data_IF_806398119411
#
_entry.id   IF_806398119411
#
_cell.length_a   1.000
_cell.length_b   1.000
_cell.length_c   1.000
_cell.angle_alpha   90.00
_cell.angle_beta   90.00
_cell.angle_gamma   90.00
#
_symmetry.space_group_name_H-M   'P 1'
#
loop_
_entity.id
_entity.type
_entity.pdbx_description
1 polymer ?
#
# COMPACT_ATOMS: atom_id res chain seq x y z
N UNK A 1 7.11 -6.10 -14.38
CA UNK A 1 8.32 -6.05 -14.12
C UNK A 1 9.13 -4.65 -13.71
N UNK A 2 8.90 -3.62 -14.86
CA UNK A 2 9.31 -2.51 -14.24
C UNK A 2 9.31 -1.87 -13.57
N UNK A 3 8.00 -1.81 -12.35
CA UNK A 3 7.51 -1.63 -11.15
C UNK A 3 8.54 -2.30 -10.06
N UNK A 4 8.93 -3.31 -10.30
CA UNK A 4 9.48 -4.16 -9.16
C UNK A 4 10.70 -3.63 -8.93
N UNK A 5 11.61 -3.07 -10.26
CA UNK A 5 12.86 -2.90 -10.63
C UNK A 5 12.75 -1.22 -10.06
N UNK A 6 12.25 -0.32 -10.26
CA UNK A 6 11.90 0.52 -9.53
C UNK A 6 12.13 0.63 -8.39
N UNK A 7 10.96 -0.56 -7.39
CA UNK A 7 10.74 0.08 -5.99
C UNK A 7 11.89 -0.58 -5.64
N UNK A 8 12.69 -1.45 -6.40
CA UNK A 8 14.16 -2.12 -5.53
C UNK A 8 15.02 -0.77 -5.33
N UNK A 9 15.43 -0.42 -7.32
CA UNK A 9 16.62 0.53 -6.85
C UNK A 9 15.83 1.92 -5.83
N UNK A 10 14.83 2.70 -5.73
CA UNK A 10 14.80 3.34 -4.97
C UNK A 10 14.97 2.73 -3.13
N UNK A 11 14.37 1.57 -2.72
CA UNK A 11 14.41 0.64 -1.48
C UNK A 11 16.05 1.17 -1.33
N UNK A 12 16.47 0.39 -2.13
CA UNK A 12 18.39 0.17 -2.35
C UNK A 12 19.23 1.26 -1.96
N UNK A 13 18.92 2.43 -2.62
CA UNK A 13 19.34 3.96 -2.49
C UNK A 13 19.18 4.46 -1.24
N UNK A 14 18.44 3.83 -0.34
CA UNK A 14 18.70 4.26 1.42
C UNK A 14 19.56 3.78 2.02
N UNK A 15 20.19 2.60 1.04
CA UNK A 15 21.51 2.39 1.76
C UNK A 15 21.09 1.88 3.58
N UNK A 16 19.90 1.58 3.80
CA UNK A 16 19.18 1.13 5.18
C UNK A 16 19.74 -0.46 5.56
N UNK A 17 20.49 -0.31 6.48
CA UNK A 17 20.85 -2.03 6.82
C UNK A 17 19.41 -3.04 6.86
N UNK A 18 19.26 -4.42 6.51
CA UNK A 18 18.02 -5.42 6.53
C UNK A 18 17.74 -4.97 4.87
N UNK A 19 17.75 -3.61 4.03
CA UNK A 19 16.26 -3.64 2.90
C UNK A 19 16.52 -4.89 1.76
N UNK A 20 17.83 -5.45 1.86
CA UNK A 20 17.58 -6.67 1.34
C UNK A 20 17.22 -7.32 1.34
N UNK A 21 16.92 -8.13 2.99
CA UNK A 21 16.21 -9.03 3.49
C UNK A 21 14.76 -7.88 3.28
N UNK A 22 14.59 -7.37 3.67
CA UNK A 22 12.93 -7.00 3.09
C UNK A 22 12.25 -6.74 1.46
N UNK A 23 13.20 -6.68 0.46
CA UNK A 23 13.35 -6.58 -0.95
C UNK A 23 12.92 -8.28 -1.05
N UNK A 24 13.91 -9.26 0.01
CA UNK A 24 13.79 -10.82 -0.28
C UNK A 24 12.30 -11.15 0.36
N UNK A 25 11.72 -10.68 1.43
CA UNK A 25 10.28 -10.92 1.83
C UNK A 25 9.64 -10.41 0.91
N UNK A 26 9.58 -9.66 0.18
CA UNK A 26 8.57 -8.87 -0.85
C UNK A 26 8.40 -9.78 -1.65
N UNK A 27 9.51 -10.10 -2.64
CA UNK A 27 9.69 -10.81 -3.80
C UNK A 27 8.97 -12.89 -3.33
N UNK A 28 9.22 -12.90 -1.96
CA UNK A 28 8.87 -14.65 -1.60
C UNK A 28 7.24 -14.44 -1.19
N UNK A 29 6.91 -13.20 -0.84
CA UNK A 29 5.50 -12.96 -0.44
C UNK A 29 4.52 -12.51 -1.12
N UNK A 30 4.76 -12.06 -2.66
CA UNK A 30 4.11 -11.44 -3.51
C UNK A 30 3.70 -9.98 -3.67
N UNK A 31 4.30 -8.88 -3.14
CA UNK A 31 4.42 -7.94 -2.95
C UNK A 31 3.46 -7.50 -4.27
N UNK A 32 4.73 -7.04 -5.18
CA UNK A 32 4.55 -7.11 -6.50
C UNK A 32 3.60 -7.70 -7.54
N UNK A 33 2.65 -8.70 -7.10
CA UNK A 33 1.67 -9.37 -7.47
C UNK A 33 0.08 -8.75 -6.94
N UNK A 34 0.41 -8.56 -5.80
CA UNK A 34 -1.04 -8.45 -4.68
C UNK A 34 -1.58 -6.93 -4.76
N UNK A 35 -3.17 -7.29 -5.21
CA UNK A 35 -3.93 -6.09 -5.41
C UNK A 35 -3.99 -4.59 -4.39
N UNK A 36 -3.98 -3.65 -4.88
CA UNK A 36 -4.15 -2.57 -3.46
C UNK A 36 -5.21 -2.39 -3.32
N UNK A 37 -6.14 -2.96 -3.54
CA UNK A 37 -7.74 -2.87 -2.48
C UNK A 37 -8.63 -4.54 -3.16
N UNK A 38 -9.74 -4.02 -2.75
CA UNK A 38 -10.82 -5.11 -3.09
C UNK A 38 -11.53 -4.99 -4.34
N UNK A 39 -11.33 -3.55 -4.64
CA UNK A 39 -12.59 -3.01 -5.46
C UNK A 39 -12.60 -1.97 -5.59
N UNK A 40 -11.86 -1.01 -5.07
CA UNK A 40 -12.19 0.03 -5.10
C UNK A 40 -10.83 1.38 -6.02
N UNK A 41 -9.32 0.64 -5.97
CA UNK A 41 -8.62 1.59 -6.81
C UNK A 41 -7.69 0.28 -6.78
N UNK A 42 -6.77 0.35 -8.16
CA UNK A 42 -6.07 -0.96 -8.37
C UNK A 42 -6.26 -2.43 -8.14
N UNK A 43 -7.70 -2.66 -7.98
CA UNK A 43 -7.95 -4.18 -7.71
C UNK A 43 -7.77 -5.08 -8.53
N UNK A 44 -6.56 -5.00 -9.37
CA UNK A 44 -5.49 -5.89 -10.56
C UNK A 44 -4.50 -6.32 -9.66
N UNK A 45 -4.01 -7.62 -10.29
CA UNK A 45 -2.71 -8.10 -9.91
C UNK A 45 -1.65 -6.70 -10.34
N UNK A 46 -0.88 -6.61 -9.73
CA UNK A 46 0.15 -5.83 -9.25
C UNK A 46 -0.08 -4.67 -8.93
N UNK A 47 -1.41 -4.45 -8.12
CA UNK A 47 -1.91 -2.87 -7.83
C UNK A 47 -1.62 -2.25 -6.92
N UNK A 48 -1.12 -3.13 -5.94
CA UNK A 48 -0.13 -2.26 -4.74
C UNK A 48 1.35 -1.87 -5.08
N UNK A 49 2.09 -2.15 -5.76
CA UNK A 49 3.43 -2.01 -6.16
C UNK A 49 3.05 -0.67 -6.87
N UNK A 50 2.08 -1.04 -7.94
CA UNK A 50 1.61 0.75 -8.63
C UNK A 50 1.27 1.69 -7.76
N UNK A 51 0.50 1.82 -6.88
CA UNK A 51 -0.32 2.38 -6.17
C UNK A 51 1.13 3.07 -5.07
N UNK A 52 2.30 2.40 -4.49
CA UNK A 52 3.25 2.66 -4.11
C UNK A 52 4.38 3.96 -4.26
N UNK A 53 4.06 3.38 -5.91
CA UNK A 53 5.01 3.91 -6.99
C UNK A 53 4.40 5.61 -7.23
N UNK A 54 2.96 5.49 -7.60
CA UNK A 54 2.04 6.55 -7.58
C UNK A 54 2.13 7.61 -6.41
N UNK A 55 2.02 6.86 -5.01
CA UNK A 55 2.69 7.39 -3.78
C UNK A 55 3.60 8.71 -3.74
N UNK A 56 5.01 7.45 -3.94
CA UNK A 56 6.04 8.00 -4.39
C UNK A 56 6.65 9.10 -4.89
N UNK A 57 6.04 9.28 -6.53
CA UNK A 57 5.74 10.23 -6.89
C UNK A 57 5.08 11.53 -7.05
N UNK A 58 3.75 11.24 -5.97
CA UNK A 58 3.08 12.48 -5.50
C UNK A 58 4.24 13.14 -4.05
N UNK A 59 4.71 12.02 -3.72
CA UNK A 59 5.60 12.45 -2.30
C UNK A 59 6.79 13.60 -2.75
N UNK A 60 7.38 13.20 -4.36
CA UNK A 60 8.59 13.25 -4.23
C UNK A 60 7.93 14.88 -5.21
N UNK A 61 6.63 15.15 -5.66
CA UNK A 61 6.45 16.24 -6.37
C UNK A 61 6.29 16.97 -5.42
N UNK A 62 5.27 16.96 -4.00
CA UNK A 62 5.12 17.44 -3.39
C UNK A 62 6.54 17.84 -2.31
N UNK A 63 7.40 17.31 -2.12
CA UNK A 63 8.82 17.46 -1.18
C UNK A 63 8.93 18.83 -0.72
N UNK A 64 8.42 19.59 -1.60
CA UNK A 64 9.11 21.22 -1.41
C UNK A 64 8.06 21.49 -0.66
N UNK A 65 7.03 21.45 0.00
CA UNK A 65 6.55 21.73 1.15
C UNK A 65 7.58 20.96 2.89
N UNK A 66 8.25 20.47 2.35
CA UNK A 66 9.40 20.03 3.61
C UNK A 66 10.40 20.68 3.57
N UNK A 67 11.03 22.02 2.51
CA UNK A 67 11.98 22.22 2.17
C UNK A 67 11.50 23.93 2.85
N UNK A 68 12.66 24.36 3.92
CA UNK A 68 12.66 25.75 3.93
C UNK A 68 13.27 26.98 3.35
N UNK A 69 14.20 25.99 2.10
CA UNK A 69 14.37 27.07 1.33
C UNK A 69 14.68 26.32 -0.15
N UNK A 70 15.66 27.01 -0.90
CA UNK A 70 16.48 26.58 -2.00
C UNK A 70 17.16 25.45 -2.06
N UNK A 71 17.62 24.66 -1.25
CA UNK A 71 18.78 23.63 -0.40
C UNK A 71 17.88 22.29 -0.51
N UNK A 72 18.38 21.27 -1.65
CA UNK A 72 17.88 19.86 -1.14
C UNK A 72 17.29 19.43 0.00
N UNK A 73 16.96 18.54 -0.01
CA UNK A 73 16.19 18.11 0.95
C UNK A 73 17.23 16.93 2.08
N UNK A 74 17.53 17.03 3.04
CA UNK A 74 18.36 16.22 3.65
C UNK A 74 18.14 14.85 3.31
N UNK A 75 19.10 14.38 3.37
CA UNK A 75 18.72 12.65 2.81
C UNK A 75 18.13 11.67 3.54
N UNK A 76 17.97 11.84 5.29
CA UNK A 76 17.29 11.37 5.67
C UNK A 76 15.91 11.52 5.47
N UNK A 77 15.40 12.46 5.03
CA UNK A 77 14.34 13.09 4.78
C UNK A 77 13.99 12.42 3.43
N UNK A 78 14.94 12.73 2.56
CA UNK A 78 15.26 11.86 1.07
C UNK A 78 14.43 9.91 1.00
N UNK A 79 15.66 9.70 2.37
CA UNK A 79 15.18 7.99 2.95
C UNK A 79 13.72 8.22 3.39
N UNK A 80 13.30 9.08 4.34
CA UNK A 80 11.82 8.88 4.59
C UNK A 80 11.00 8.93 4.19
N UNK A 81 10.87 9.90 2.72
CA UNK A 81 9.13 9.92 1.83
C UNK A 81 9.91 8.61 0.77
N UNK A 82 10.93 7.90 0.85
CA UNK A 82 11.00 6.13 0.00
C UNK A 82 10.64 5.16 1.01
N UNK A 83 11.13 5.22 1.88
CA UNK A 83 10.56 4.39 3.09
C UNK A 83 8.52 4.49 3.70
N UNK A 84 8.37 5.73 3.47
CA UNK A 84 7.02 6.31 3.79
C UNK A 84 6.44 5.61 2.40
N UNK A 85 6.33 6.53 1.50
CA UNK A 85 5.50 5.57 0.14
C UNK A 85 5.69 4.56 -0.10
N UNK A 86 6.84 3.81 -0.19
CA UNK A 86 6.80 2.27 -0.70
C UNK A 86 6.41 1.18 -0.10
N UNK A 87 6.15 1.87 1.38
CA UNK A 87 6.42 0.35 2.57
C UNK A 87 4.44 0.82 3.48
N UNK A 88 3.78 1.87 3.24
CA UNK A 88 2.80 2.34 3.86
C UNK A 88 1.65 0.87 4.09
N UNK A 89 2.08 0.62 2.74
CA UNK A 89 0.40 -0.16 2.51
C UNK A 89 1.43 -1.87 2.05
N UNK A 90 2.50 -1.74 3.13
CA UNK A 90 3.52 -3.05 2.65
C UNK A 90 2.61 -4.22 3.58
N UNK A 91 1.82 -4.03 4.45
CA UNK A 91 0.79 -5.12 4.86
C UNK A 91 -0.58 -5.65 4.28
N UNK A 92 -1.13 -4.68 3.45
CA UNK A 92 -2.07 -5.62 2.05
C UNK A 92 -1.06 -6.80 1.62
N UNK A 93 0.11 -6.86 1.68
CA UNK A 93 0.74 -8.55 0.87
C UNK A 93 0.19 -9.51 1.70
N UNK A 94 -0.09 -9.04 2.91
CA UNK A 94 -0.37 -10.07 3.64
C UNK A 94 0.47 -10.72 5.00
N UNK A 95 0.46 -11.46 5.50
CA UNK A 95 1.35 -12.04 6.55
C UNK A 95 1.25 -13.54 7.00
N UNK A 96 1.99 -14.45 7.93
CA UNK A 96 2.42 -15.52 8.07
C UNK A 96 2.35 -16.71 7.06
N UNK A 97 2.87 -16.23 5.81
CA UNK A 97 2.81 -17.41 4.48
C UNK A 97 1.30 -17.73 3.80
N UNK A 98 -0.10 -16.18 4.52
CA UNK A 98 -0.96 -16.12 3.62
C UNK A 98 -1.24 -14.91 3.05
N UNK A 99 -1.82 -14.99 2.04
CA UNK A 99 -1.57 -13.69 1.38
C UNK A 99 -2.96 -12.45 1.85
N UNK A 100 -2.93 -11.50 1.82
CA UNK A 100 -3.74 -10.11 2.00
C UNK A 100 -4.94 -9.68 1.28
N UNK A 101 -4.73 -10.86 0.45
CA UNK A 101 -6.44 -10.82 -0.71
C UNK A 101 -6.21 -11.99 -1.18
N UNK A 102 -7.83 -12.71 -1.75
CA UNK A 102 -8.13 -13.86 -2.27
C UNK A 102 -9.14 -13.54 -3.28
N UNK A 103 -9.24 -14.36 -4.67
CA UNK A 103 -10.45 -13.94 -5.52
C UNK A 103 -11.31 -13.88 -4.58
N UNK A 104 -12.48 -13.08 -5.07
CA UNK A 104 -14.01 -13.07 -4.75
C UNK A 104 -14.60 -13.71 -5.32
N UNK A 105 -15.07 -14.36 -5.08
CA UNK A 105 -16.03 -15.54 -6.08
C UNK A 105 -17.48 -15.30 -5.23
N UNK A 106 -18.35 -15.15 -6.21
CA UNK A 106 -19.51 -14.75 -6.14
C UNK A 106 -20.28 -15.92 -6.88
N UNK A 107 -21.91 -16.22 -6.65
CA UNK A 107 -22.71 -17.55 -7.18
C UNK A 107 -22.77 -16.82 -8.95
N UNK A 108 -22.66 -17.60 -9.83
CA UNK A 108 -22.89 -17.83 -11.10
C UNK A 108 -24.33 -18.36 -11.58
N UNK A 109 -25.59 -17.62 -11.31
CA UNK A 109 -26.56 -18.02 -11.55
C UNK A 109 -26.67 -18.54 -10.42
N UNK A 110 -28.30 -19.45 -10.58
CA UNK A 110 -28.78 -20.54 -10.14
C UNK A 110 -28.93 -21.90 -10.49
N UNK A 111 -28.67 -22.68 -9.72
CA UNK A 111 -28.46 -24.41 -10.00
C UNK A 111 -30.11 -24.43 -10.78
N UNK A 112 -30.23 -25.50 -11.98
CA UNK A 112 -30.48 -25.62 -12.48
C UNK A 112 -31.26 -27.75 -12.67
N UNK A 113 -32.34 -27.91 -12.95
CA UNK A 113 -31.99 -30.01 -13.53
C UNK A 113 -31.45 -30.17 -14.24
N UNK A 114 -30.85 -29.32 -14.76
CA UNK A 114 -29.44 -29.98 -16.38
C UNK A 114 -28.47 -29.67 -15.09
N UNK A 115 -27.70 -28.69 -14.52
CA UNK A 115 -26.53 -28.29 -14.02
C UNK A 115 -26.77 -28.08 -12.66
N UNK A 116 -26.94 -29.40 -11.62
CA UNK A 116 -27.34 -29.62 -10.34
C UNK A 116 -26.21 -28.07 -9.42
N UNK A 117 -24.94 -28.50 -9.85
CA UNK A 117 -23.84 -28.00 -9.21
C UNK A 117 -23.47 -26.70 -9.50
N UNK A 118 -23.86 -26.04 -8.03
CA UNK A 118 -23.62 -24.54 -8.12
C UNK A 118 -22.36 -23.75 -8.55
N UNK A 119 -22.25 -22.70 -9.89
CA UNK A 119 -21.16 -22.22 -10.48
C UNK A 119 -21.08 -20.98 -9.99
N UNK A 120 -19.56 -21.09 -10.12
CA UNK A 120 -19.01 -19.91 -9.09
C UNK A 120 -18.17 -18.79 -10.22
N UNK A 121 -18.26 -17.49 -9.90
CA UNK A 121 -17.12 -16.92 -10.79
C UNK A 121 -16.45 -15.45 -9.96
N UNK A 122 -15.63 -15.45 -10.13
CA UNK A 122 -14.61 -14.19 -9.97
C UNK A 122 -16.12 -12.66 -9.61
N UNK A 123 -15.67 -11.95 -9.14
CA UNK A 123 -16.53 -10.54 -9.12
C UNK A 123 -16.03 -9.55 -9.43
N UNK A 124 -17.19 -9.28 -11.24
CA UNK A 124 -16.56 -7.82 -11.45
C UNK A 124 -16.37 -6.95 -10.96
N UNK A 125 -17.37 -6.54 -10.17
CA UNK A 125 -17.52 -4.99 -9.00
C UNK A 125 -16.36 -4.79 -8.13
N UNK A 126 -16.13 -6.09 -7.80
CA UNK A 126 -14.83 -6.73 -6.53
C UNK A 126 -14.14 -7.83 -6.39
N UNK A 127 -13.39 -7.39 -7.58
CA UNK A 127 -12.77 -8.54 -7.91
C UNK A 127 -12.03 -9.36 -6.14
N UNK A 128 -11.17 -8.69 -5.52
CA UNK A 128 -10.86 -9.27 -4.84
C UNK A 128 -11.15 -9.01 -3.31
N UNK A 129 -11.04 -9.97 -2.12
CA UNK A 129 -11.43 -9.70 -0.92
C UNK A 129 -10.38 -10.25 0.15
N UNK A 130 -10.20 -9.67 1.36
CA UNK A 130 -9.41 -9.73 2.46
C UNK A 130 -9.82 -10.63 2.30
N UNK A 131 -8.16 -11.53 2.69
CA UNK A 131 -8.51 -13.30 3.15
C UNK A 131 -8.87 -13.56 4.54
N UNK A 132 -10.19 -14.42 4.91
CA UNK A 132 -10.39 -14.52 6.03
C UNK A 132 -9.48 -15.42 7.17
N UNK A 133 -8.90 -15.96 6.35
CA UNK A 133 -7.65 -16.82 7.16
C UNK A 133 -6.59 -15.99 7.27
N UNK A 134 -6.61 -14.99 7.72
CA UNK A 134 -5.85 -13.69 8.34
C UNK A 134 -6.77 -13.17 9.50
N UNK A 135 -5.92 -12.85 10.57
CA UNK A 135 -6.55 -12.28 11.55
C UNK A 135 -7.13 -10.62 11.29
N UNK A 136 -7.77 -9.95 11.63
CA UNK A 136 -8.43 -8.94 10.83
C UNK A 136 -7.60 -7.54 11.85
N UNK A 137 -6.23 -7.64 11.40
CA UNK A 137 -5.22 -6.50 11.66
C UNK A 137 -5.43 -5.46 10.83
N UNK A 138 -5.25 -4.28 11.35
CA UNK A 138 -5.18 -3.04 10.39
C UNK A 138 -3.83 -3.26 9.66
N UNK A 139 -4.01 -2.93 8.31
CA UNK A 139 -2.78 -3.20 7.45
C UNK A 139 -1.62 -1.72 7.35
N UNK A 140 -1.96 -0.78 8.21
CA UNK A 140 -1.07 0.00 8.35
C UNK A 140 -0.14 -0.59 9.84
N UNK A 141 -0.67 -1.09 10.69
CA UNK A 141 -0.38 -1.80 11.67
C UNK A 141 0.82 -2.82 11.35
N UNK A 142 0.76 -3.94 9.99
CA UNK A 142 0.68 -4.82 10.10
C UNK A 142 2.01 -4.16 8.88
N UNK A 143 1.89 -3.01 8.54
CA UNK A 143 3.12 -2.66 7.44
C UNK A 143 4.50 -2.31 8.28
N UNK A 144 3.88 -1.63 9.63
CA UNK A 144 4.85 -1.17 10.72
C UNK A 144 5.60 -2.49 10.89
N UNK A 145 4.75 -3.44 11.32
CA UNK A 145 5.24 -4.64 12.17
C UNK A 145 6.51 -5.49 10.98
N UNK A 146 5.61 -5.51 9.77
CA UNK A 146 6.62 -6.29 8.40
C UNK A 146 8.31 -5.31 8.41
N UNK A 147 7.63 -3.65 8.32
CA UNK A 147 9.17 -3.20 7.98
C UNK A 147 10.27 -3.56 8.81
N UNK A 148 9.37 -3.16 10.25
CA UNK A 148 10.31 -2.76 11.34
C UNK A 148 11.06 -4.48 11.86
N UNK A 149 10.85 -5.56 11.68
CA UNK A 149 11.39 -6.80 11.19
C UNK A 149 12.72 -6.97 10.51
N UNK A 150 12.74 -6.03 9.50
CA UNK A 150 13.97 -6.18 8.45
C UNK A 150 14.69 -4.43 9.16
N UNK A 151 14.22 -3.27 8.93
CA UNK A 151 14.84 -2.42 8.58
C UNK A 151 14.80 -1.43 10.06
N UNK A 152 15.19 -0.84 10.71
CA UNK A 152 14.93 0.39 11.39
C UNK A 152 14.36 1.24 11.16
N UNK A 153 13.36 1.57 11.35
CA UNK A 153 12.40 2.27 11.17
C UNK A 153 12.59 4.07 12.41
N UNK A 154 12.83 5.38 11.61
CA UNK A 154 12.74 6.62 12.36
C UNK A 154 11.05 6.09 13.23
N UNK A 155 10.65 7.31 14.47
CA UNK A 155 9.83 7.43 14.94
C UNK A 155 8.63 7.83 14.00
N UNK A 156 9.09 9.21 13.21
CA UNK A 156 8.16 9.33 12.06
C UNK A 156 7.67 8.77 11.09
N UNK A 157 8.67 7.62 10.64
CA UNK A 157 8.52 7.53 9.91
C UNK A 157 7.82 6.05 9.89
N UNK A 158 7.49 5.64 11.23
CA UNK A 158 6.68 4.64 12.18
C UNK A 158 5.38 5.13 11.86
N UNK A 159 5.45 6.70 12.78
CA UNK A 159 3.94 7.04 12.45
C UNK A 159 3.18 7.75 11.62
N UNK A 160 4.07 8.09 10.22
CA UNK A 160 3.53 8.13 9.09
C UNK A 160 2.85 7.03 8.02
N UNK A 161 3.95 5.97 8.68
CA UNK A 161 3.07 4.69 8.42
C UNK A 161 1.59 4.36 8.72
N UNK A 162 1.97 4.37 10.31
CA UNK A 162 0.95 3.39 11.28
C UNK A 162 -0.56 5.04 10.80
N UNK A 163 -0.08 6.14 10.88
CA UNK A 163 -1.26 7.08 10.25
C UNK A 163 -1.60 7.83 9.02
N UNK A 164 -1.47 6.83 8.15
CA UNK A 164 -1.16 7.42 6.26
C UNK A 164 -3.06 7.35 6.12
N UNK A 165 -3.86 6.94 6.47
CA UNK A 165 -5.13 6.61 6.50
C UNK A 165 -6.18 7.87 6.93
N UNK A 166 -5.25 8.71 8.29
CA UNK A 166 -6.11 9.99 8.37
C UNK A 166 -6.64 9.88 9.29
N UNK A 167 -7.82 10.74 9.28
CA UNK A 167 -9.25 10.72 9.46
C UNK A 167 -10.10 9.54 9.06
N UNK A 168 -9.71 8.82 7.70
CA UNK A 168 -10.49 8.07 7.85
C UNK A 168 -9.72 6.09 8.02
N UNK A 169 -8.62 6.50 9.20
CA UNK A 169 -8.22 5.12 9.98
C UNK A 169 -8.78 5.02 11.16
N UNK A 170 -8.48 4.20 11.83
CA UNK A 170 -8.92 3.73 13.57
C UNK A 170 -8.21 4.64 14.29
N UNK A 171 -6.68 5.44 13.72
CA UNK A 171 -5.86 6.30 15.06
C UNK A 171 -6.86 7.54 14.92
N UNK A 172 -7.74 8.36 13.65
CA UNK A 172 -7.99 9.81 13.56
C UNK A 172 -8.51 10.22 15.34
N UNK A 173 -8.52 9.88 15.72
CA UNK A 173 -8.78 10.83 17.13
C UNK A 173 -7.06 10.88 18.33
N UNK A 174 -5.87 9.86 17.23
CA UNK A 174 -4.90 9.94 18.34
C UNK A 174 -4.20 11.23 17.56
N UNK A 175 -4.34 11.02 15.87
CA UNK A 175 -3.70 11.77 15.10
C UNK A 175 -4.01 13.59 15.41
N UNK A 176 -5.07 13.77 15.82
CA UNK A 176 -5.56 15.38 15.69
C UNK A 176 -4.76 16.31 16.73
N UNK A 177 -4.46 16.96 16.00
CA UNK A 177 -3.35 18.03 17.00
C UNK A 177 -1.59 17.84 17.05
N UNK A 178 -1.60 16.10 16.48
CA UNK A 178 0.14 16.08 16.75
C UNK A 178 0.40 15.39 15.48
N UNK A 179 -0.01 16.19 14.08
CA UNK A 179 0.31 16.05 12.69
C UNK A 179 1.70 16.26 12.91
N UNK A 180 2.61 15.31 12.42
CA UNK A 180 4.14 15.73 11.49
C UNK A 180 3.76 16.12 9.95
N UNK A 181 4.79 16.93 9.47
CA UNK A 181 5.35 17.20 8.01
C UNK A 181 5.35 16.07 6.89
N UNK A 182 5.91 14.63 7.64
CA UNK A 182 6.18 13.61 6.87
C UNK A 182 4.52 12.73 6.57
N UNK A 183 4.42 12.60 7.78
CA UNK A 183 2.79 12.18 7.82
C UNK A 183 1.39 12.77 7.00
N UNK A 184 1.71 14.26 6.93
CA UNK A 184 1.35 14.65 6.31
C UNK A 184 1.10 14.90 5.00
N UNK A 185 2.36 14.84 4.65
CA UNK A 185 2.75 14.31 2.97
C UNK A 185 2.45 13.06 2.34
N UNK A 186 2.05 12.17 3.13
CA UNK A 186 2.27 10.60 2.75
C UNK A 186 0.39 10.83 3.13
N UNK A 187 0.28 11.19 3.96
CA UNK A 187 -1.65 10.92 4.10
C UNK A 187 -2.11 11.96 2.66
N UNK A 188 -1.65 12.72 2.27
CA UNK A 188 -2.28 13.42 0.92
C UNK A 188 -1.48 12.76 0.14
N UNK A 189 -0.53 12.65 -0.18
CA UNK A 189 -0.10 12.04 -1.23
C UNK A 189 -1.02 10.50 -1.50
N UNK A 190 -0.84 9.73 -0.59
CA UNK A 190 -2.03 8.44 -0.85
C UNK A 190 -3.36 8.76 -1.32
N UNK A 191 -4.39 9.84 -0.45
CA UNK A 191 -5.61 10.28 -1.02
C UNK A 191 -5.58 10.71 -2.35
N UNK A 192 -4.77 11.79 -2.77
CA UNK A 192 -4.47 12.16 -4.14
C UNK A 192 -4.25 10.95 -5.14
N UNK A 193 -3.47 9.89 -4.93
CA UNK A 193 -3.04 8.87 -5.56
C UNK A 193 -4.45 8.07 -5.85
N UNK A 194 -4.80 7.71 -4.48
CA UNK A 194 -6.15 6.48 -4.41
C UNK A 194 -7.42 7.02 -5.00
N UNK A 195 -7.70 8.93 -4.88
CA UNK A 195 -8.74 9.04 -5.65
C UNK A 195 -8.52 9.88 -6.78
N UNK A 196 -7.49 10.26 -7.50
CA UNK A 196 -7.37 11.15 -8.47
C UNK A 196 -7.05 10.80 -9.60
N UNK A 197 -5.27 9.73 -9.03
CA UNK A 197 -4.40 9.52 -10.04
C UNK A 197 -5.35 7.78 -10.45
N UNK A 198 -5.73 7.00 -9.89
CA UNK A 198 -5.52 6.02 -9.89
C UNK A 198 -7.35 5.37 -9.99
N UNK A 199 -8.22 6.44 -10.20
CA UNK A 199 -9.65 6.75 -10.44
C UNK A 199 -9.79 6.03 -11.71
N UNK A 200 -10.23 4.73 -11.75
CA UNK A 200 -10.69 4.24 -13.36
C UNK A 200 -12.12 5.59 -13.67
N UNK A 201 -11.63 5.71 -15.20
CA UNK A 201 -12.83 6.75 -15.91
C UNK A 201 -14.08 5.72 -16.01
N UNK A 202 -14.49 6.00 -15.38
CA UNK A 202 -16.40 5.67 -15.30
C UNK A 202 -16.62 5.78 -16.65
N UNK A 203 -16.40 4.70 -17.51
CA UNK A 203 -17.04 4.69 -19.28
C UNK A 203 -18.21 4.92 -19.08
N UNK A 204 -19.04 6.11 -19.14
CA UNK A 204 -20.29 6.53 -19.29
C UNK A 204 -20.86 5.35 -20.10
N UNK A 205 -21.85 4.90 -19.89
CA UNK A 205 -22.29 4.34 -20.66
C UNK A 205 -24.07 4.68 -21.27
#
# INVERSE_FOLDING_TARGET
MQNKERIKEALLSTEREGIKALLNWMDENGFYDCPCSGGNHLAVEGGLAEHSLNVYGVMQDMSFLLSSGPEPLPKEMQDAIIIGSLLHDLGKTGDYGKPGYVPNMIKDGRPTKAEPEQKYKQSPNKPFAVNPGLFPVPHEVRSVKIASHFIKLTEEEELAILWHNGLYGDFRHTIQGKETPLYLLLHFADMWSSRILEKEEMQDE
#
